data_IF_982300177871
#
_entry.id   IF_982300177871
#
_cell.length_a   1.000
_cell.length_b   1.000
_cell.length_c   1.000
_cell.angle_alpha   90.00
_cell.angle_beta   90.00
_cell.angle_gamma   90.00
#
_symmetry.space_group_name_H-M   'P 1'
#
loop_
_entity.id
_entity.type
_entity.pdbx_description
1 polymer ?
#
# COMPACT_ATOMS: atom_id res chain seq x y z
N UNK A 1 6.25 6.46 26.05
CA UNK A 1 5.25 6.66 26.02
C UNK A 1 4.89 7.26 25.24
N UNK A 2 4.55 6.78 23.68
CA UNK A 2 4.18 6.95 22.36
C UNK A 2 2.91 7.39 21.86
N UNK A 3 2.52 8.67 22.50
CA UNK A 3 1.13 8.91 22.14
C UNK A 3 1.12 10.15 20.84
N UNK A 4 0.96 8.90 19.94
CA UNK A 4 0.63 9.25 18.56
C UNK A 4 -0.71 9.94 18.34
N UNK A 5 -0.24 11.66 18.26
CA UNK A 5 -1.20 12.59 18.10
C UNK A 5 -2.13 12.67 16.79
N UNK A 6 -2.26 11.83 16.06
CA UNK A 6 -3.31 11.01 14.93
C UNK A 6 -4.14 10.29 15.13
N UNK A 7 -3.61 9.53 16.24
CA UNK A 7 -4.91 8.36 16.88
C UNK A 7 -6.19 9.15 17.76
N UNK A 8 -7.03 9.74 16.88
CA UNK A 8 -8.17 10.12 16.97
C UNK A 8 -9.27 9.20 16.41
N UNK A 9 -10.85 9.56 17.40
CA UNK A 9 -11.87 9.63 16.54
C UNK A 9 -12.17 10.95 15.98
N UNK A 10 -12.32 11.01 14.25
CA UNK A 10 -13.14 11.95 13.87
C UNK A 10 -14.52 12.62 13.86
N UNK A 11 -15.63 11.41 14.49
CA UNK A 11 -16.82 11.49 14.99
C UNK A 11 -17.21 11.27 16.12
N UNK A 12 -17.83 11.79 17.08
CA UNK A 12 -18.56 11.57 17.93
C UNK A 12 -18.97 10.06 18.33
N UNK A 13 -19.55 9.79 17.05
CA UNK A 13 -20.29 8.41 16.89
C UNK A 13 -19.68 7.61 16.77
N UNK A 14 -18.12 7.46 16.56
CA UNK A 14 -17.31 6.73 16.49
C UNK A 14 -16.99 5.71 17.26
N UNK A 15 -17.27 5.48 18.59
CA UNK A 15 -17.83 4.29 19.71
C UNK A 15 -18.91 3.93 20.03
N UNK A 16 -20.16 4.60 19.29
CA UNK A 16 -21.25 3.58 19.32
C UNK A 16 -21.29 2.58 17.99
N UNK A 17 -20.74 3.65 16.80
CA UNK A 17 -20.47 2.76 15.52
C UNK A 17 -19.33 1.26 15.83
N UNK A 18 -18.36 1.71 16.31
CA UNK A 18 -17.44 0.29 16.70
C UNK A 18 -17.81 -0.92 17.28
N UNK A 19 -19.28 -0.09 18.62
CA UNK A 19 -19.76 -1.37 19.00
C UNK A 19 -21.11 -1.88 18.15
N UNK A 20 -21.30 -1.29 16.96
CA UNK A 20 -21.81 -2.21 16.36
C UNK A 20 -21.45 -2.74 15.09
N UNK A 21 -20.09 -3.16 15.24
CA UNK A 21 -19.22 -3.83 14.27
C UNK A 21 -19.01 -3.43 13.02
N UNK A 22 -19.20 -1.80 12.73
CA UNK A 22 -18.73 -1.15 12.09
C UNK A 22 -16.96 -1.04 11.48
N UNK A 23 -16.42 -1.44 12.93
CA UNK A 23 -14.82 -1.57 12.18
C UNK A 23 -14.51 -2.81 11.28
N UNK A 24 -15.43 -3.70 11.05
CA UNK A 24 -15.72 -4.53 10.48
C UNK A 24 -16.07 -4.82 9.16
N UNK A 25 -17.55 -4.41 9.45
CA UNK A 25 -18.71 -4.47 8.13
C UNK A 25 -17.80 -3.06 7.35
N UNK A 26 -18.02 -1.90 7.81
CA UNK A 26 -17.28 -0.50 7.59
C UNK A 26 -15.77 -0.35 7.53
N UNK A 27 -15.02 -1.31 7.54
CA UNK A 27 -13.31 -1.22 8.05
C UNK A 27 -12.58 0.13 7.04
N UNK A 28 -13.23 0.33 6.16
CA UNK A 28 -12.51 1.00 5.40
C UNK A 28 -12.45 2.85 5.77
N UNK A 29 -13.57 3.22 6.08
CA UNK A 29 -14.35 4.20 6.65
C UNK A 29 -13.97 4.46 8.56
N UNK A 30 -14.03 3.35 9.25
CA UNK A 30 -13.81 3.60 10.14
C UNK A 30 -12.34 3.34 10.85
N UNK A 31 -11.01 2.84 9.90
CA UNK A 31 -10.11 3.28 9.87
C UNK A 31 -9.35 4.55 9.60
N UNK A 32 -10.28 5.20 8.59
CA UNK A 32 -9.59 6.17 8.54
C UNK A 32 -10.41 7.48 9.73
N UNK A 33 -11.61 7.20 10.26
CA UNK A 33 -12.25 8.21 10.70
C UNK A 33 -12.49 7.78 12.01
N UNK A 34 -12.33 6.89 12.79
CA UNK A 34 -12.75 6.05 13.69
C UNK A 34 -11.34 4.88 14.51
N UNK A 35 -9.86 5.47 14.20
CA UNK A 35 -9.05 4.88 14.56
C UNK A 35 -8.78 4.23 16.08
N UNK A 36 -9.57 5.56 16.68
CA UNK A 36 -9.10 5.28 18.75
C UNK A 36 -10.13 4.09 18.42
N UNK A 37 -11.72 4.28 18.27
CA UNK A 37 -12.80 3.28 19.04
C UNK A 37 -12.34 2.17 18.15
N UNK A 38 -11.93 2.13 16.66
CA UNK A 38 -11.43 0.41 16.47
C UNK A 38 -9.99 -0.35 16.50
N UNK A 39 -9.31 0.42 17.83
CA UNK A 39 -8.06 0.25 18.29
C UNK A 39 -7.29 -0.19 17.10
N UNK A 40 -7.63 0.91 15.99
CA UNK A 40 -6.38 0.87 14.84
C UNK A 40 -5.45 1.97 14.93
N UNK A 41 -4.82 2.29 16.07
CA UNK A 41 -3.54 3.50 16.13
C UNK A 41 -2.33 2.64 15.69
N UNK A 42 -1.65 3.11 15.41
CA UNK A 42 -0.58 3.06 14.73
C UNK A 42 -0.88 1.33 13.79
N UNK A 43 -1.83 1.54 13.10
CA UNK A 43 -2.22 0.86 11.81
C UNK A 43 -1.84 1.90 11.26
N UNK A 44 -1.01 1.90 10.35
CA UNK A 44 -1.06 3.38 8.94
C UNK A 44 -2.59 3.41 8.55
N UNK A 45 -2.94 3.78 8.79
CA UNK A 45 -4.20 4.33 7.89
C UNK A 45 -3.77 5.06 6.33
N UNK A 46 -2.56 4.85 6.10
CA UNK A 46 -1.29 4.74 5.31
C UNK A 46 -1.06 3.85 4.52
N UNK A 47 -1.34 2.60 5.19
CA UNK A 47 -0.14 1.90 4.13
C UNK A 47 -1.06 1.72 2.54
N UNK A 48 -1.89 2.54 2.20
CA UNK A 48 -2.04 2.66 0.68
C UNK A 48 -0.87 4.14 0.81
N UNK A 49 0.49 3.66 0.15
CA UNK A 49 0.99 4.62 -0.70
C UNK A 49 0.10 5.24 -1.37
N UNK A 50 -0.87 6.07 -1.07
CA UNK A 50 -0.96 6.92 -1.91
C UNK A 50 -0.77 7.62 -3.52
N UNK A 51 0.57 7.33 -3.39
CA UNK A 51 1.61 7.01 -4.10
C UNK A 51 2.52 6.18 -4.62
N UNK A 52 1.68 4.69 -4.86
CA UNK A 52 2.00 3.56 -5.01
C UNK A 52 1.39 3.57 -6.54
N UNK A 53 2.63 3.64 -7.96
CA UNK A 53 1.79 3.58 -9.27
C UNK A 53 2.01 2.05 -9.60
N UNK A 54 2.36 1.14 -8.37
CA UNK A 54 1.90 -0.61 -8.95
C UNK A 54 1.44 -0.68 -7.71
N UNK A 55 -0.18 0.27 -7.53
CA UNK A 55 -1.43 -0.39 -6.35
C UNK A 55 -2.19 -0.85 -7.46
N UNK A 56 -3.29 -1.95 -6.72
CA UNK A 56 -4.36 -2.14 -7.54
C UNK A 56 -5.53 -1.47 -6.51
N UNK A 57 -6.01 -0.48 -7.63
CA UNK A 57 -7.32 0.73 -6.60
C UNK A 57 -8.48 -0.42 -6.09
N UNK A 58 -8.66 -1.57 -7.05
CA UNK A 58 -9.60 -2.44 -6.50
C UNK A 58 -9.48 -3.51 -6.03
N UNK A 59 -8.34 -3.59 -4.59
CA UNK A 59 -7.40 -4.88 -4.24
C UNK A 59 -8.51 -6.08 -3.93
N UNK A 60 -10.03 -5.80 -4.45
CA UNK A 60 -10.94 -7.20 -4.27
C UNK A 60 -11.34 -7.55 -5.06
N UNK A 61 -11.16 -7.31 -6.32
CA UNK A 61 -11.44 -7.30 -7.94
C UNK A 61 -10.26 -7.48 -8.79
N UNK A 62 -9.46 -6.42 -8.60
CA UNK A 62 -8.33 -6.83 -9.43
C UNK A 62 -7.88 -8.16 -9.88
N UNK A 63 -7.69 -9.03 -8.38
CA UNK A 63 -7.20 -10.23 -9.18
C UNK A 63 -7.77 -11.14 -9.79
N UNK A 64 -9.05 -11.00 -9.56
CA UNK A 64 -10.16 -11.66 -10.11
C UNK A 64 -10.87 -11.84 -12.19
N UNK A 65 -10.23 -10.89 -11.93
CA UNK A 65 -9.69 -9.66 -13.46
C UNK A 65 -8.70 -10.13 -14.13
N UNK A 66 -7.73 -10.25 -13.48
CA UNK A 66 -6.37 -10.31 -14.07
C UNK A 66 -6.46 -11.88 -14.36
N UNK A 67 -6.99 -13.14 -13.01
CA UNK A 67 -6.89 -14.06 -13.81
C UNK A 67 -8.11 -14.69 -14.77
N UNK A 68 -9.43 -14.16 -15.12
CA UNK A 68 -9.89 -13.55 -16.50
C UNK A 68 -9.53 -13.04 -17.67
N UNK A 69 -8.36 -13.14 -17.34
CA UNK A 69 -7.74 -12.18 -18.71
C UNK A 69 -7.87 -10.74 -19.13
N UNK A 70 -8.34 -9.68 -18.10
CA UNK A 70 -9.14 -8.37 -18.66
C UNK A 70 -7.37 -7.73 -18.71
N UNK A 71 -6.25 -7.94 -18.26
CA UNK A 71 -5.46 -7.95 -18.52
C UNK A 71 -4.31 -7.34 -20.33
N UNK A 72 -5.11 -8.52 -20.90
CA UNK A 72 -4.80 -8.16 -22.42
C UNK A 72 -6.36 -7.99 -23.14
N UNK A 73 -7.69 -8.18 -22.54
CA UNK A 73 -8.75 -7.79 -23.31
C UNK A 73 -9.07 -6.46 -22.60
N UNK A 74 -8.76 -5.58 -21.57
CA UNK A 74 -8.86 -3.92 -21.18
C UNK A 74 -7.52 -3.83 -20.24
N UNK A 75 -6.23 -3.44 -21.41
CA UNK A 75 -4.68 -2.95 -20.70
C UNK A 75 -4.94 -1.75 -20.41
N UNK A 76 -5.59 -0.44 -20.92
CA UNK A 76 -5.59 0.87 -20.35
C UNK A 76 -6.37 1.04 -19.10
N UNK A 77 -7.62 0.07 -18.87
CA UNK A 77 -7.93 0.12 -17.66
C UNK A 77 -7.57 -0.46 -16.33
N UNK A 78 -6.94 -1.81 -16.95
CA UNK A 78 -6.34 -2.57 -15.67
C UNK A 78 -4.83 -1.87 -15.48
N UNK A 79 -4.14 -1.21 -16.38
CA UNK A 79 -2.64 -0.74 -16.28
C UNK A 79 -2.98 0.82 -15.25
N UNK A 80 -4.33 1.20 -15.14
CA UNK A 80 -4.30 2.47 -14.22
C UNK A 80 -4.98 1.88 -12.58
N UNK A 81 -5.67 0.87 -12.87
CA UNK A 81 -6.64 0.20 -11.68
C UNK A 81 -6.22 -0.71 -10.86
N UNK A 82 -5.01 -1.41 -11.68
CA UNK A 82 -4.73 -3.19 -11.72
C UNK A 82 -3.24 -3.29 -11.49
N UNK A 83 -2.48 -2.18 -11.57
CA UNK A 83 -1.42 -2.80 -12.01
C UNK A 83 -0.17 -3.94 -11.53
N UNK A 84 -0.62 -3.92 -10.03
CA UNK A 84 -0.17 -4.98 -9.85
C UNK A 84 -0.60 -6.10 -9.90
N UNK A 85 -1.73 -6.30 -9.80
CA UNK A 85 -2.66 -7.72 -10.73
C UNK A 85 -2.01 -8.03 -11.76
N UNK A 86 -2.19 -7.31 -12.69
CA UNK A 86 -1.55 -7.47 -13.83
C UNK A 86 -0.51 -7.13 -13.98
N UNK A 87 0.72 -7.12 -13.02
CA UNK A 87 2.38 -7.58 -13.33
C UNK A 87 2.44 -6.23 -14.28
N UNK A 88 1.79 -4.91 -14.43
CA UNK A 88 1.96 -3.92 -15.15
C UNK A 88 3.36 -3.13 -14.64
N UNK A 89 3.37 -3.63 -13.49
CA UNK A 89 4.46 -2.75 -12.22
C UNK A 89 5.02 -3.96 -11.48
N UNK A 90 6.64 -3.14 -10.89
CA UNK A 90 6.78 -4.83 -10.09
C UNK A 90 7.35 -3.21 -8.68
N UNK A 91 6.10 -3.94 -7.76
CA UNK A 91 6.64 -3.22 -6.42
C UNK A 91 7.85 -2.98 -5.80
N UNK A 92 9.04 -3.90 -6.48
CA UNK A 92 10.12 -3.38 -6.51
C UNK A 92 11.50 -3.09 -7.12
N UNK A 93 10.48 -2.34 -8.36
CA UNK A 93 11.47 -2.52 -9.55
C UNK A 93 11.82 -1.09 -10.35
N UNK A 94 10.68 -0.32 -9.68
CA UNK A 94 10.89 0.71 -10.62
C UNK A 94 11.90 2.51 -10.34
N UNK A 95 12.73 1.99 -9.01
CA UNK A 95 13.69 3.04 -8.85
C UNK A 95 15.08 2.57 -7.73
N UNK A 96 15.37 1.46 -8.64
CA UNK A 96 16.89 0.57 -7.85
C UNK A 96 17.57 0.25 -9.47
N UNK A 97 17.79 0.38 -10.30
CA UNK A 97 18.77 0.30 -11.77
C UNK A 97 19.79 -0.51 -11.13
N UNK A 98 20.11 -1.42 -10.37
CA UNK A 98 21.23 -2.31 -11.24
C UNK A 98 21.32 -3.48 -10.53
N UNK A 99 22.25 -4.65 -11.32
CA UNK A 99 21.82 -6.16 -11.27
C UNK A 99 23.17 -6.74 -10.56
N UNK A 100 23.74 -6.48 -9.70
CA UNK A 100 24.69 -6.67 -8.66
C UNK A 100 24.18 -7.88 -7.36
N UNK A 101 23.51 -8.72 -7.72
CA UNK A 101 23.00 -10.22 -6.89
C UNK A 101 22.15 -9.27 -5.73
N UNK A 102 22.38 -10.24 -5.26
CA UNK A 102 21.46 -11.16 -3.72
C UNK A 102 21.33 -9.63 -2.98
N UNK A 103 22.56 -9.11 -2.58
CA UNK A 103 23.23 -8.07 -1.93
C UNK A 103 21.83 -6.70 -1.65
N UNK A 104 22.08 -6.36 -2.98
CA UNK A 104 22.25 -5.42 -3.70
C UNK A 104 20.06 -5.18 -3.66
N UNK A 105 19.58 -6.48 -3.87
CA UNK A 105 18.15 -6.69 -3.28
C UNK A 105 17.50 -6.59 -2.49
N UNK A 106 18.37 -7.31 -1.62
CA UNK A 106 17.69 -7.18 0.00
C UNK A 106 17.49 -5.74 0.43
N UNK A 107 19.15 -5.24 0.30
CA UNK A 107 19.13 -3.62 0.46
C UNK A 107 17.59 -2.97 -0.02
N UNK A 108 17.12 -3.76 -1.45
CA UNK A 108 16.42 -2.56 -1.97
C UNK A 108 14.91 -2.97 -1.36
N UNK A 109 14.51 -4.17 -0.64
CA UNK A 109 13.16 -4.78 -0.08
C UNK A 109 13.23 -4.20 1.49
N UNK A 110 14.25 -3.89 1.50
CA UNK A 110 14.52 -3.13 3.23
C UNK A 110 14.41 -1.49 3.06
N UNK A 111 13.81 -1.12 2.01
CA UNK A 111 13.21 0.23 2.20
C UNK A 111 14.97 1.12 1.55
N UNK A 112 15.96 0.85 1.30
CA UNK A 112 17.27 1.39 0.88
C UNK A 112 17.27 2.15 -0.25
N UNK A 113 16.26 1.76 -1.08
CA UNK A 113 15.88 2.86 -2.03
C UNK A 113 15.24 4.29 -2.12
N UNK A 114 14.47 3.93 -0.73
CA UNK A 114 13.81 5.56 -0.22
C UNK A 114 14.52 6.15 0.34
N UNK A 115 15.00 6.01 1.41
CA UNK A 115 16.04 5.97 2.56
C UNK A 115 17.56 6.28 2.24
N UNK A 116 18.30 5.79 1.47
CA UNK A 116 19.40 5.90 1.10
C UNK A 116 19.89 6.15 -0.88
N UNK A 117 18.96 6.85 -1.19
CA UNK A 117 19.00 6.86 -2.90
C UNK A 117 20.43 6.93 -3.25
N UNK A 118 20.72 8.03 -2.61
CA UNK A 118 22.23 8.19 -3.18
C UNK A 118 23.54 7.08 -3.26
N UNK A 119 23.38 6.68 -1.65
CA UNK A 119 23.71 5.46 -1.63
C UNK A 119 23.50 4.09 -2.12
N UNK A 120 22.65 3.92 -2.43
CA UNK A 120 21.87 2.59 -3.40
C UNK A 120 22.72 2.96 -4.73
N UNK A 121 22.51 4.40 -5.07
CA UNK A 121 22.69 4.70 -6.46
C UNK A 121 24.58 4.57 -6.74
N UNK A 122 25.45 4.43 -5.65
CA UNK A 122 26.78 4.75 -6.01
C UNK A 122 27.49 2.95 -5.56
N UNK A 123 26.53 2.18 -4.71
CA UNK A 123 26.96 1.10 -4.44
C UNK A 123 26.55 -0.02 -5.31
N UNK A 124 24.69 -0.03 -5.85
CA UNK A 124 24.04 -1.06 -6.14
C UNK A 124 24.16 -0.16 -7.96
N UNK A 125 24.85 0.50 -8.24
CA UNK A 125 24.70 1.24 -9.79
C UNK A 125 26.02 0.69 -10.44
N UNK A 126 25.79 0.09 -11.72
CA UNK A 126 27.31 0.72 -12.73
C UNK A 126 26.98 1.80 -13.19
#
# INVERSE_FOLDING_TARGET
>A
DDVDPTCVDSHDSCPEWAKAGECEANAGYMRKNCQKSCGTCGSDADDVVDNDPCRDVRVEDCPGWAEQGECESNPPFMKENCARSCRHCDPINDTCEDVRGKRCEERARDGECVLEELKMKRECRE
#
